data_IF_178095453960
#
_entry.id   IF_178095453960
#
_cell.length_a   1.000
_cell.length_b   1.000
_cell.length_c   1.000
_cell.angle_alpha   90.00
_cell.angle_beta   90.00
_cell.angle_gamma   90.00
#
_symmetry.space_group_name_H-M   'P 1'
#
loop_
_entity.id
_entity.type
_entity.pdbx_description
1 polymer ?
#
# COMPACT_ATOMS: atom_id res chain seq x y z
N UNK A 1 -9.33 -3.74 -11.45
CA UNK A 1 -9.10 -5.14 -10.72
C UNK A 1 -10.14 -6.14 -11.52
N UNK A 2 -11.42 -6.02 -11.67
CA UNK A 2 -12.59 -6.51 -12.68
C UNK A 2 -11.93 -7.06 -13.80
N UNK A 3 -11.54 -5.68 -14.55
CA UNK A 3 -11.35 -6.10 -16.22
C UNK A 3 -9.78 -6.93 -16.18
N UNK A 4 -8.60 -6.70 -15.21
CA UNK A 4 -7.47 -7.20 -15.12
C UNK A 4 -7.71 -8.62 -15.00
N UNK A 5 -8.74 -9.12 -14.26
CA UNK A 5 -9.17 -10.51 -13.53
C UNK A 5 -9.38 -11.36 -14.89
N UNK A 6 -10.62 -10.76 -15.41
CA UNK A 6 -11.12 -11.31 -16.67
C UNK A 6 -10.61 -11.10 -17.44
N UNK A 7 -9.47 -10.44 -17.94
CA UNK A 7 -8.91 -10.31 -19.45
C UNK A 7 -7.40 -11.01 -19.11
N UNK A 8 -7.04 -11.42 -17.53
CA UNK A 8 -5.61 -11.24 -17.82
C UNK A 8 -5.62 -13.17 -17.50
N UNK A 9 -4.54 -13.64 -18.01
CA UNK A 9 -3.73 -15.17 -18.45
C UNK A 9 -2.98 -15.49 -16.72
N UNK A 10 -3.26 -14.92 -15.67
CA UNK A 10 -2.81 -15.13 -14.48
C UNK A 10 -4.42 -15.32 -13.64
N UNK A 11 -4.21 -16.30 -12.77
CA UNK A 11 -5.61 -16.88 -11.95
C UNK A 11 -5.09 -16.32 -10.46
N UNK A 12 -3.51 -15.77 -9.95
CA UNK A 12 -3.41 -15.25 -9.16
C UNK A 12 -3.19 -13.60 -8.78
N UNK A 13 -3.22 -13.12 -9.69
CA UNK A 13 -2.51 -11.85 -9.75
C UNK A 13 -4.08 -10.92 -9.21
N UNK A 14 -3.35 -9.78 -8.50
CA UNK A 14 -4.05 -8.27 -7.92
C UNK A 14 -3.51 -7.40 -8.55
N UNK A 15 -4.40 -6.76 -9.02
CA UNK A 15 -3.90 -5.74 -10.25
C UNK A 15 -4.66 -4.56 -9.41
N UNK A 16 -3.65 -3.29 -9.14
CA UNK A 16 -4.24 -1.99 -8.05
C UNK A 16 -2.77 -0.92 -8.53
N UNK A 17 -2.99 -0.24 -7.85
CA UNK A 17 -1.98 0.90 -7.75
C UNK A 17 -1.30 0.67 -7.17
N UNK A 18 0.37 0.77 -7.27
CA UNK A 18 1.74 0.08 -6.28
C UNK A 18 2.04 1.48 -6.11
N UNK A 19 2.37 1.40 -4.86
CA UNK A 19 3.64 2.57 -3.98
C UNK A 19 4.69 2.42 -4.84
N UNK A 20 5.03 2.09 -5.30
CA UNK A 20 6.52 2.26 -6.55
C UNK A 20 6.10 3.19 -7.73
N UNK A 21 4.84 3.16 -7.60
CA UNK A 21 4.51 4.20 -8.82
C UNK A 21 3.43 5.75 -8.42
N UNK A 22 3.86 5.48 -7.01
CA UNK A 22 3.34 6.90 -6.07
C UNK A 22 4.00 8.30 -6.50
N UNK A 23 5.66 7.79 -6.15
CA UNK A 23 6.02 9.03 -6.97
C UNK A 23 6.30 9.56 -7.88
N UNK A 24 6.35 8.80 -9.01
CA UNK A 24 5.84 8.75 -10.57
C UNK A 24 4.53 9.69 -10.64
N UNK A 25 3.46 8.92 -9.74
CA UNK A 25 2.37 9.90 -9.96
C UNK A 25 2.10 10.94 -9.43
N UNK A 26 2.93 11.24 -8.53
CA UNK A 26 2.96 12.22 -7.56
C UNK A 26 3.79 13.49 -8.43
N UNK A 27 4.78 13.06 -8.60
CA UNK A 27 5.70 13.93 -9.79
C UNK A 27 4.83 14.93 -10.40
N UNK A 28 4.21 13.86 -11.38
CA UNK A 28 3.20 14.65 -12.25
C UNK A 28 1.60 15.41 -11.96
N UNK A 29 1.50 14.72 -10.84
CA UNK A 29 0.17 15.31 -10.56
C UNK A 29 0.63 16.74 -9.70
N UNK A 30 1.65 16.33 -9.32
CA UNK A 30 1.85 18.29 -8.72
C UNK A 30 2.08 19.65 -9.89
N UNK A 31 2.11 19.15 -10.98
CA UNK A 31 2.80 20.21 -12.10
C UNK A 31 1.63 20.56 -12.53
N UNK A 32 1.40 21.69 -13.04
CA UNK A 32 0.38 22.85 -13.60
C UNK A 32 -0.45 21.61 -14.85
N UNK A 33 -1.45 21.82 -15.02
CA UNK A 33 -2.45 20.40 -15.51
C UNK A 33 -2.39 18.99 -15.41
N UNK A 34 -1.47 19.27 -13.93
CA UNK A 34 -0.75 17.38 -13.81
C UNK A 34 -1.64 16.50 -13.87
N UNK A 35 -3.08 16.41 -13.71
CA UNK A 35 -4.72 15.26 -13.89
C UNK A 35 -4.50 15.39 -15.35
N UNK A 36 -4.24 16.10 -16.07
CA UNK A 36 -4.82 16.33 -17.47
C UNK A 36 -3.48 15.26 -18.21
N UNK A 37 -2.16 16.00 -17.98
CA UNK A 37 -0.89 14.90 -18.08
C UNK A 37 -1.07 13.50 -17.88
N UNK A 38 -1.36 13.28 -16.62
CA UNK A 38 -1.20 12.22 -16.10
C UNK A 38 -2.32 11.03 -16.49
N UNK A 39 -3.44 12.42 -17.22
CA UNK A 39 -4.42 11.33 -17.98
C UNK A 39 -4.03 10.18 -19.23
N UNK A 40 -3.27 11.59 -19.99
CA UNK A 40 -2.48 11.19 -21.08
C UNK A 40 -1.32 10.44 -21.68
N UNK A 41 -0.79 10.39 -20.32
CA UNK A 41 0.34 9.34 -20.40
C UNK A 41 0.00 8.30 -20.04
N UNK A 42 -1.26 7.81 -18.91
CA UNK A 42 -1.84 6.03 -19.00
C UNK A 42 -2.02 6.00 -20.12
N UNK A 43 -2.89 6.64 -20.62
CA UNK A 43 -3.53 6.61 -22.17
C UNK A 43 -2.71 6.11 -23.06
N UNK A 44 -1.33 6.65 -23.34
CA UNK A 44 -0.11 6.47 -23.66
C UNK A 44 0.26 5.37 -23.23
N UNK A 45 0.99 4.66 -22.25
CA UNK A 45 1.31 3.49 -21.67
C UNK A 45 0.26 2.27 -21.71
N UNK A 46 -0.96 2.74 -21.69
CA UNK A 46 -1.90 1.79 -22.36
C UNK A 46 -2.04 1.29 -23.57
N UNK A 47 -1.61 2.04 -24.80
CA UNK A 47 -1.31 1.79 -25.84
C UNK A 47 0.06 1.25 -26.17
N UNK A 48 0.98 1.55 -25.44
CA UNK A 48 2.00 0.46 -25.26
C UNK A 48 2.05 -0.58 -25.16
N UNK A 49 1.35 -0.93 -23.83
CA UNK A 49 0.91 -2.53 -23.11
C UNK A 49 0.35 -3.17 -24.31
N UNK A 50 -0.49 -2.58 -24.89
CA UNK A 50 -1.35 -3.44 -26.02
C UNK A 50 -0.37 -4.04 -27.51
N UNK A 51 0.36 -2.98 -27.44
CA UNK A 51 1.61 -3.12 -28.80
C UNK A 51 2.33 -3.85 -28.20
N UNK A 52 2.98 -3.98 -27.19
CA UNK A 52 3.93 -4.93 -26.35
C UNK A 52 2.62 -6.91 -26.26
N UNK A 53 2.08 -6.65 -26.10
CA UNK A 53 1.12 -7.93 -25.92
C UNK A 53 0.53 -8.42 -27.07
N UNK A 54 0.43 -7.85 -28.24
CA UNK A 54 0.27 -8.02 -29.19
C UNK A 54 1.54 -8.83 -30.27
N UNK A 55 2.69 -7.88 -30.10
CA UNK A 55 4.03 -8.57 -30.30
C UNK A 55 4.85 -9.71 -29.32
N UNK A 56 4.07 -10.44 -28.58
CA UNK A 56 4.42 -11.24 -27.34
C UNK A 56 5.66 -10.89 -26.67
N UNK A 57 5.44 -9.28 -26.96
CA UNK A 57 6.68 -9.16 -25.38
C UNK A 57 7.00 -9.82 -24.51
N UNK A 58 5.88 -10.01 -23.75
CA UNK A 58 6.16 -10.90 -22.41
C UNK A 58 6.78 -12.19 -22.12
N UNK A 59 7.33 -13.06 -23.79
CA UNK A 59 7.97 -13.91 -23.42
C UNK A 59 9.62 -13.52 -23.24
N UNK A 60 10.01 -11.83 -23.06
CA UNK A 60 11.00 -11.27 -23.02
C UNK A 60 11.54 -11.29 -21.40
N UNK A 61 10.40 -11.40 -20.71
CA UNK A 61 10.97 -11.25 -18.93
C UNK A 61 11.38 -12.64 -19.08
N UNK A 62 11.63 -13.75 -19.28
CA UNK A 62 12.21 -15.42 -18.90
C UNK A 62 13.96 -14.56 -19.70
N UNK A 63 14.47 -13.39 -20.62
CA UNK A 63 15.29 -12.93 -20.31
C UNK A 63 16.11 -11.94 -19.26
N UNK A 64 14.91 -11.64 -18.45
CA UNK A 64 15.43 -10.80 -17.21
C UNK A 64 16.42 -11.26 -16.22
N UNK A 65 17.68 -11.45 -15.54
CA UNK A 65 17.73 -11.53 -14.47
C UNK A 65 16.93 -12.08 -13.07
N UNK A 66 17.33 -13.03 -12.42
CA UNK A 66 16.32 -13.15 -11.16
C UNK A 66 16.95 -11.25 -9.95
N UNK A 67 18.23 -11.41 -10.11
CA UNK A 67 19.36 -10.46 -9.38
C UNK A 67 18.59 -8.61 -10.23
N UNK A 68 18.23 -8.50 -10.57
CA UNK A 68 17.82 -7.05 -11.19
C UNK A 68 15.97 -7.54 -10.31
N UNK A 69 15.18 -8.53 -11.12
CA UNK A 69 13.78 -8.50 -10.11
C UNK A 69 13.96 -8.57 -8.92
N UNK A 70 15.12 -9.14 -7.66
CA UNK A 70 15.02 -9.23 -6.59
C UNK A 70 15.53 -7.58 -6.15
N UNK A 71 16.55 -7.06 -6.61
CA UNK A 71 17.32 -6.01 -6.60
C UNK A 71 15.88 -4.42 -6.57
N UNK A 72 14.91 -4.45 -8.10
CA UNK A 72 13.84 -4.17 -8.03
C UNK A 72 12.77 -4.00 -6.61
N UNK A 73 12.51 -5.27 -6.23
CA UNK A 73 11.61 -5.58 -5.11
C UNK A 73 12.09 -5.42 -3.66
N UNK A 74 13.25 -5.30 -3.67
CA UNK A 74 14.43 -4.51 -2.31
C UNK A 74 14.12 -3.05 -2.84
N UNK A 75 14.38 -2.27 -3.63
CA UNK A 75 13.92 -0.87 -3.82
C UNK A 75 12.57 -0.51 -3.65
N UNK A 76 11.35 -1.43 -4.10
CA UNK A 76 10.64 -1.05 -3.49
C UNK A 76 9.99 -1.06 -2.32
N UNK A 77 10.28 -2.01 -1.27
CA UNK A 77 10.59 -2.14 -0.11
C UNK A 77 11.32 -1.08 1.01
N UNK A 78 12.13 -0.91 0.52
CA UNK A 78 12.86 0.12 0.77
C UNK A 78 12.21 1.78 1.34
N UNK A 79 11.67 1.93 -0.32
CA UNK A 79 10.90 2.79 -0.52
C UNK A 79 9.68 2.92 0.52
N UNK A 80 8.93 1.98 0.53
CA UNK A 80 7.89 1.53 1.20
C UNK A 80 8.18 1.80 2.55
N UNK A 81 9.02 1.24 3.34
CA UNK A 81 9.56 1.38 4.55
C UNK A 81 9.84 2.68 5.12
N UNK A 82 10.22 3.49 3.88
CA UNK A 82 10.96 5.16 4.28
C UNK A 82 9.42 5.45 4.58
N UNK A 83 8.91 5.78 3.49
CA UNK A 83 7.91 6.37 3.73
C UNK A 83 6.34 6.41 4.31
N UNK A 84 6.54 4.58 5.19
CA UNK A 84 5.84 4.73 6.22
C UNK A 84 6.65 5.28 7.35
N UNK A 85 7.84 5.75 8.09
CA UNK A 85 8.01 6.40 9.22
C UNK A 85 7.28 7.33 9.45
N UNK A 86 6.91 8.41 8.98
CA UNK A 86 6.06 9.52 9.00
C UNK A 86 5.03 9.06 9.94
N UNK A 87 4.24 8.06 9.54
CA UNK A 87 3.27 8.10 10.33
C UNK A 87 3.32 7.07 11.38
N UNK A 88 3.77 5.90 11.10
CA UNK A 88 4.48 5.07 12.22
C UNK A 88 5.21 5.63 13.58
N UNK A 89 5.80 6.83 13.25
CA UNK A 89 6.29 8.05 14.38
C UNK A 89 5.16 8.83 14.99
N UNK A 90 4.08 9.14 14.01
CA UNK A 90 2.99 10.38 14.53
C UNK A 90 3.80 11.85 14.22
N UNK A 91 4.67 11.32 12.68
CA UNK A 91 5.62 12.88 13.23
C UNK A 91 4.47 14.09 12.31
N UNK A 92 4.31 15.44 12.89
CA UNK A 92 4.13 16.16 12.56
C UNK A 92 4.94 16.94 11.27
N UNK A 93 4.62 17.51 9.89
CA UNK A 93 5.31 17.88 8.93
C UNK A 93 4.53 19.26 8.90
N UNK A 94 5.37 20.28 8.77
CA UNK A 94 4.90 21.77 8.32
C UNK A 94 4.22 21.37 6.98
N UNK A 95 3.22 22.64 6.75
CA UNK A 95 1.95 22.91 6.06
C UNK A 95 2.91 22.85 4.74
N UNK A 96 2.61 22.54 3.67
CA UNK A 96 2.78 22.53 2.56
C UNK A 96 4.06 22.02 2.17
N UNK A 97 4.61 21.10 2.80
CA UNK A 97 6.47 20.19 2.89
C UNK A 97 5.97 19.25 1.92
N UNK A 98 6.24 19.11 0.77
CA UNK A 98 5.87 17.92 -0.18
C UNK A 98 7.25 17.20 -0.70
N UNK A 99 7.28 15.89 -0.10
CA UNK A 99 8.34 14.79 -0.36
C UNK A 99 7.76 14.02 -1.15
N UNK A 100 8.81 14.17 -2.25
CA UNK A 100 8.52 12.86 -3.05
C UNK A 100 9.70 11.81 -3.31
N UNK A 101 10.98 12.29 -2.92
CA UNK A 101 11.57 11.54 -2.75
C UNK A 101 12.10 10.68 -1.55
N UNK A 102 12.36 9.46 -1.62
CA UNK A 102 12.81 8.33 -0.43
C UNK A 102 13.76 9.28 0.32
N UNK A 103 14.93 9.83 -0.16
CA UNK A 103 15.73 10.36 0.83
C UNK A 103 15.63 11.73 1.29
N UNK A 104 14.63 12.30 0.82
CA UNK A 104 14.04 13.37 1.47
C UNK A 104 13.05 13.47 2.57
N UNK A 105 12.37 11.69 2.41
CA UNK A 105 11.47 11.67 3.08
C UNK A 105 12.50 10.88 4.60
N UNK A 106 12.95 10.70 4.16
CA UNK A 106 14.29 9.71 5.19
C UNK A 106 14.47 11.39 6.37
N UNK A 107 15.14 12.05 5.27
CA UNK A 107 16.17 13.16 6.42
C UNK A 107 14.80 14.23 6.56
N UNK A 108 13.67 14.16 6.38
CA UNK A 108 12.87 14.68 6.96
C UNK A 108 12.13 14.41 8.14
N UNK A 109 11.88 13.00 8.11
CA UNK A 109 11.73 11.83 9.71
C UNK A 109 13.04 12.40 10.92
N UNK A 110 13.65 12.21 10.11
CA UNK A 110 15.43 13.14 11.07
C UNK A 110 14.91 14.51 12.13
N UNK A 111 14.94 15.31 11.00
CA UNK A 111 14.51 16.72 11.20
C UNK A 111 13.33 16.89 12.04
N UNK A 112 12.65 16.38 11.71
CA UNK A 112 11.10 16.61 12.74
C UNK A 112 11.01 15.60 13.20
N UNK A 113 11.85 14.76 14.05
CA UNK A 113 11.79 13.49 14.78
C UNK A 113 11.51 14.30 16.79
N UNK A 114 11.60 15.70 16.46
CA UNK A 114 11.38 16.60 17.61
C UNK A 114 9.61 16.02 17.95
N UNK A 115 8.98 16.33 16.80
CA UNK A 115 7.55 15.96 16.64
C UNK A 115 6.68 14.68 17.36
N UNK A 116 7.39 14.01 17.42
CA UNK A 116 6.86 12.32 18.07
C UNK A 116 5.81 12.26 18.66
N UNK A 117 5.04 11.23 18.44
CA UNK A 117 3.93 10.95 19.38
C UNK A 117 3.99 9.48 19.47
N UNK A 118 4.48 9.70 21.16
CA UNK A 118 4.09 8.11 21.45
C UNK A 118 3.20 7.56 21.60
N UNK A 119 1.72 8.08 21.29
CA UNK A 119 0.81 7.10 21.02
C UNK A 119 0.38 6.07 19.88
N UNK A 120 1.24 7.49 18.89
CA UNK A 120 0.74 6.85 17.41
C UNK A 120 1.77 5.48 17.35
N UNK A 121 3.01 5.72 17.88
CA UNK A 121 3.87 4.94 17.85
C UNK A 121 3.78 3.80 18.68
N UNK A 122 2.66 3.60 19.55
CA UNK A 122 2.45 2.54 20.53
C UNK A 122 1.31 1.90 20.02
N UNK A 123 0.47 2.72 18.92
CA UNK A 123 -0.71 2.10 18.24
C UNK A 123 0.33 1.17 17.04
N UNK A 124 0.79 1.81 16.46
CA UNK A 124 2.20 1.03 15.33
C UNK A 124 2.28 -0.34 15.72
N UNK A 125 3.38 -0.15 16.78
CA UNK A 125 3.74 -1.23 17.79
C UNK A 125 3.20 -2.14 18.03
N UNK A 126 1.77 -2.29 18.56
CA UNK A 126 0.65 -2.90 18.82
C UNK A 126 0.69 -3.71 17.31
N UNK A 127 0.03 -3.01 15.94
CA UNK A 127 -0.35 -3.64 15.30
C UNK A 127 0.65 -4.14 14.43
N UNK A 128 1.76 -3.76 14.58
CA UNK A 128 2.77 -4.72 14.01
C UNK A 128 3.12 -6.13 15.01
N UNK A 129 2.96 -5.70 16.04
CA UNK A 129 3.13 -7.20 16.90
C UNK A 129 1.74 -8.47 16.50
N UNK A 130 1.14 -7.73 16.20
CA UNK A 130 -0.28 -8.44 16.07
C UNK A 130 0.07 -9.26 14.42
N UNK A 131 0.67 -8.52 13.56
CA UNK A 131 0.73 -9.08 11.80
C UNK A 131 1.99 -9.94 12.18
N UNK A 132 2.76 -9.92 13.21
CA UNK A 132 3.90 -10.96 13.34
C UNK A 132 3.34 -11.86 13.95
N UNK A 133 2.56 -11.89 15.25
CA UNK A 133 2.20 -12.95 16.19
C UNK A 133 0.99 -13.79 15.63
N UNK A 134 0.10 -13.02 14.82
CA UNK A 134 -0.73 -13.65 14.48
C UNK A 134 -0.61 -14.94 13.33
N UNK A 135 -0.13 -14.97 12.88
CA UNK A 135 0.39 -16.27 11.78
C UNK A 135 0.93 -17.40 12.35
N UNK A 136 2.00 -16.24 13.15
CA UNK A 136 2.92 -17.85 13.92
C UNK A 136 1.74 -18.58 15.25
N UNK A 137 0.85 -17.27 16.13
CA UNK A 137 0.01 -18.44 16.93
C UNK A 137 -1.01 -19.58 16.21
N UNK A 138 -1.59 -19.10 15.02
CA UNK A 138 -2.61 -19.90 14.10
C UNK A 138 -2.03 -20.76 13.18
N UNK A 139 -0.81 -20.68 13.13
CA UNK A 139 -0.10 -22.29 12.26
C UNK A 139 0.10 -22.84 13.33
N UNK A 140 0.67 -22.51 14.35
CA UNK A 140 1.00 -23.51 16.05
C UNK A 140 -0.12 -24.01 16.18
N UNK A 141 -1.19 -23.48 16.29
CA UNK A 141 -2.42 -23.86 16.70
C UNK A 141 -3.25 -24.81 15.76
N UNK A 142 -2.86 -24.58 14.49
CA UNK A 142 -3.59 -25.38 13.55
C UNK A 142 -2.69 -26.92 13.72
N UNK A 143 -1.33 -26.93 13.69
CA UNK A 143 -0.41 -28.10 13.89
C UNK A 143 -0.38 -28.89 15.28
N UNK A 144 -1.10 -28.41 16.63
CA UNK A 144 -1.06 -28.81 17.45
C UNK A 144 -2.66 -28.86 17.75
N UNK A 145 -3.95 -28.94 17.03
CA UNK A 145 -4.78 -29.31 16.76
C UNK A 145 -5.00 -30.39 15.18
N UNK A 146 -4.31 -30.77 14.87
CA UNK A 146 -4.59 -31.63 13.40
C UNK A 146 -4.84 -32.97 14.41
N UNK A 147 -4.78 -33.66 15.26
CA UNK A 147 -4.82 -34.71 16.02
C UNK A 147 -6.63 -34.31 17.06
N UNK A 148 -7.03 -33.32 16.92
CA UNK A 148 -8.31 -32.55 18.10
C UNK A 148 -9.57 -33.15 16.74
N UNK A 149 -10.51 -33.16 18.17
CA UNK A 149 -12.05 -33.12 17.47
C UNK A 149 -12.34 -31.86 16.49
N UNK A 150 -12.73 -32.76 15.53
CA UNK A 150 -13.45 -31.77 13.79
C UNK A 150 -13.71 -30.67 14.33
N UNK A 151 -14.68 -30.41 15.64
CA UNK A 151 -15.07 -29.02 15.19
C UNK A 151 -14.03 -27.82 15.95
N UNK A 152 -12.92 -27.92 16.73
CA UNK A 152 -12.14 -27.52 17.39
C UNK A 152 -10.88 -27.02 15.99
N UNK A 153 -11.05 -28.17 14.87
CA UNK A 153 -9.91 -28.06 13.75
C UNK A 153 -10.42 -27.00 12.70
N UNK A 154 -11.88 -27.13 13.03
CA UNK A 154 -12.68 -26.37 12.02
C UNK A 154 -12.50 -24.82 12.76
N UNK A 155 -12.85 -24.28 13.32
CA UNK A 155 -12.55 -23.07 14.38
C UNK A 155 -11.50 -22.45 13.84
N UNK A 156 -10.37 -23.77 14.64
CA UNK A 156 -8.66 -22.93 14.02
C UNK A 156 -8.51 -23.15 12.76
N UNK A 157 -9.08 -23.17 11.51
CA UNK A 157 -8.73 -23.31 10.42
C UNK A 157 -9.30 -22.08 9.78
N UNK A 158 -10.93 -21.90 10.35
CA UNK A 158 -11.56 -20.42 10.31
C UNK A 158 -10.34 -19.00 10.80
N UNK A 159 -9.86 -19.42 11.83
CA UNK A 159 -9.08 -18.33 12.13
C UNK A 159 -8.14 -17.72 11.39
N UNK A 160 -7.05 -18.44 11.14
CA UNK A 160 -6.21 -19.23 10.27
C UNK A 160 -6.21 -18.35 9.00
N UNK A 161 -7.62 -18.55 8.62
CA UNK A 161 -7.71 -17.89 7.36
C UNK A 161 -8.23 -16.40 7.33
N UNK A 162 -8.58 -15.66 8.60
CA UNK A 162 -7.97 -14.56 8.45
C UNK A 162 -7.22 -13.92 8.39
N UNK A 163 -6.83 -12.46 7.47
CA UNK A 163 -5.98 -12.11 7.49
C UNK A 163 -5.38 -11.27 8.76
N UNK A 164 -4.61 -11.39 9.07
CA UNK A 164 -3.53 -10.67 10.44
C UNK A 164 -3.93 -9.18 10.15
N UNK A 165 -3.83 -8.56 8.94
CA UNK A 165 -3.88 -7.38 8.45
C UNK A 165 -5.35 -7.07 9.03
N UNK A 166 -6.06 -7.79 8.70
CA UNK A 166 -7.72 -7.17 9.08
C UNK A 166 -7.88 -7.38 10.54
N UNK A 167 -7.00 -7.73 11.42
CA UNK A 167 -7.14 -7.65 13.01
C UNK A 167 -6.23 -6.48 13.49
N UNK A 168 -5.19 -6.36 13.03
CA UNK A 168 -4.32 -5.33 12.99
C UNK A 168 -4.98 -3.75 13.08
N UNK A 169 -6.08 -3.78 11.92
CA UNK A 169 -7.17 -2.49 11.80
C UNK A 169 -7.69 -2.56 12.76
N UNK A 170 -8.21 -3.26 12.88
CA UNK A 170 -9.63 -3.31 13.98
C UNK A 170 -9.02 -3.21 15.24
N UNK A 171 -8.15 -3.57 15.60
CA UNK A 171 -7.32 -3.24 16.68
C UNK A 171 -6.93 -1.67 16.58
N UNK A 172 -6.64 -1.06 15.99
CA UNK A 172 -5.86 0.30 15.67
C UNK A 172 -6.77 1.37 15.81
N UNK A 173 -8.40 0.24 14.84
CA UNK A 173 -9.54 1.38 15.03
C UNK A 173 -10.25 1.81 16.48
N UNK A 174 -10.31 0.04 17.42
CA UNK A 174 -10.46 0.51 18.42
C UNK A 174 -9.88 1.01 19.74
N UNK A 175 -8.67 0.93 19.50
CA UNK A 175 -7.60 1.63 20.44
C UNK A 175 -7.64 2.67 20.23
N UNK A 176 -7.71 3.49 19.05
CA UNK A 176 -7.94 4.82 18.93
C UNK A 176 -9.43 5.24 19.01
N UNK A 177 -10.53 5.09 18.95
CA UNK A 177 -11.97 5.05 19.36
C UNK A 177 -11.83 5.36 20.84
N UNK A 178 -11.65 4.18 21.39
CA UNK A 178 -12.34 3.68 22.57
C UNK A 178 -11.48 4.10 23.42
N UNK A 179 -9.97 3.75 22.95
CA UNK A 179 -8.39 4.76 23.79
C UNK A 179 -8.92 6.21 24.11
N UNK A 180 -9.44 6.56 23.36
CA UNK A 180 -9.35 8.14 23.44
C UNK A 180 -7.89 8.71 22.73
N UNK A 181 -7.38 7.98 22.07
CA UNK A 181 -5.91 8.01 21.72
C UNK A 181 -5.87 9.06 20.67
N UNK A 182 -4.83 10.22 20.71
CA UNK A 182 -4.86 11.66 19.68
C UNK A 182 -3.41 11.00 18.91
N UNK A 183 -4.40 10.41 18.17
CA UNK A 183 -3.58 9.93 16.84
C UNK A 183 -4.62 10.09 15.61
N UNK A 184 -3.60 11.41 14.59
CA UNK A 184 -4.64 11.62 13.08
C UNK A 184 -4.50 10.48 12.61
N UNK A 185 -6.01 10.59 12.20
CA UNK A 185 -7.17 9.31 11.24
C UNK A 185 -7.00 9.77 10.04
N UNK A 186 -6.82 8.58 9.06
CA UNK A 186 -6.71 8.91 7.50
C UNK A 186 -8.23 10.36 7.57
N UNK A 187 -9.11 10.25 8.11
CA UNK A 187 -10.36 11.43 7.74
C UNK A 187 -9.73 12.43 8.15
N UNK A 188 -8.52 12.76 9.20
CA UNK A 188 -8.50 13.89 9.55
C UNK A 188 -6.91 14.39 8.70
N UNK A 189 -6.58 13.46 8.19
CA UNK A 189 -5.91 13.91 6.68
C UNK A 189 -6.01 14.29 5.46
N UNK A 190 -7.42 13.37 5.33
CA UNK A 190 -7.58 13.56 4.05
C UNK A 190 -9.29 13.54 3.53
N UNK A 191 -9.66 14.51 3.06
CA UNK A 191 -10.96 14.49 2.69
C UNK A 191 -11.73 13.29 1.38
N UNK A 192 -11.82 12.48 2.32
CA UNK A 192 -12.62 11.76 1.38
C UNK A 192 -13.76 11.74 1.08
N UNK A 193 -14.27 11.68 -0.74
CA UNK A 193 -15.71 11.94 -1.19
C UNK A 193 -16.27 11.01 -0.88
N UNK A 194 -17.40 10.46 -0.52
CA UNK A 194 -18.36 9.61 -0.52
C UNK A 194 -19.15 9.41 -1.60
N UNK A 195 -18.47 10.31 -2.62
CA UNK A 195 -19.33 9.97 -3.93
C UNK A 195 -18.42 9.48 -5.19
N UNK A 196 -18.97 8.33 -6.06
CA UNK A 196 -17.99 8.09 -7.03
C UNK A 196 -17.84 9.35 -7.99
N UNK A 197 -16.38 8.74 -8.26
CA UNK A 197 -15.88 10.16 -9.35
C UNK A 197 -17.26 10.13 -10.56
N UNK A 198 -17.03 11.13 -10.53
CA UNK A 198 -17.91 11.36 -12.03
C UNK A 198 -16.85 11.35 -13.18
N UNK A 199 -17.73 10.84 -14.58
CA UNK A 199 -17.04 10.37 -15.58
C UNK A 199 -16.80 11.84 -16.06
N UNK A 200 -15.40 12.24 -16.22
CA UNK A 200 -15.19 13.73 -16.97
C UNK A 200 -14.19 13.04 -18.10
N UNK A 201 -14.47 14.08 -18.99
CA UNK A 201 -14.00 14.18 -20.25
C UNK A 201 -12.56 14.97 -20.00
N UNK A 202 -11.38 14.43 -20.18
CA UNK A 202 -10.09 15.43 -19.76
C UNK A 202 -10.11 16.60 -21.11
N UNK A 203 -9.50 17.47 -20.83
CA UNK A 203 -9.76 18.80 -21.40
C UNK A 203 -8.16 18.30 -22.18
N UNK A 204 -8.33 18.55 -23.61
CA UNK A 204 -7.43 18.46 -24.55
C UNK A 204 -6.91 20.29 -24.36
N UNK A 205 -5.59 20.32 -23.39
CA UNK A 205 -4.62 21.20 -23.50
C UNK A 205 -3.57 20.91 -23.62
N UNK A 206 -2.66 20.91 -25.00
CA UNK A 206 -1.69 20.88 -25.46
C UNK A 206 -0.66 22.09 -25.31
N UNK A 207 -0.36 22.98 -24.27
CA UNK A 207 -0.22 24.41 -24.11
C UNK A 207 1.54 23.52 -23.43
#
# INVERSE_FOLDING_TARGET
GFLISFFGGSRVQIAGPTAAFATIVAGIALQENGMSKLFWATIIAGVILILMGLLKFGSLIKFIPYTITTGFTAGIAVTIAVGQLKDFFGLTYPEGLVLIETVEKGEAVIKHFNTFNWQAFLVGMICLTILIVWPIIWDKLTKACENKNKALKAIVKIFNSIPGSLIAVVAGVLMVKLGGMQVKTIGDLYTISNSLPKFQMPVFDFG
#
